data_IF_715274098734
#
_entry.id   IF_715274098734
#
_cell.length_a   1.000
_cell.length_b   1.000
_cell.length_c   1.000
_cell.angle_alpha   90.00
_cell.angle_beta   90.00
_cell.angle_gamma   90.00
#
_symmetry.space_group_name_H-M   'P 1'
#
loop_
_entity.id
_entity.type
_entity.pdbx_description
1 polymer ?
#
# COMPACT_ATOMS: atom_id res chain seq x y z
N UNK A 1 -21.71 18.78 -15.70
CA UNK A 1 -21.21 17.25 -15.14
C UNK A 1 -19.69 17.80 -13.88
N UNK A 2 -19.93 18.38 -12.95
CA UNK A 2 -17.75 18.72 -11.99
C UNK A 2 -18.06 17.66 -11.58
N UNK A 3 -16.67 17.59 -11.34
CA UNK A 3 -16.07 16.36 -10.51
C UNK A 3 -15.13 17.49 -9.69
N UNK A 4 -15.49 17.17 -8.55
CA UNK A 4 -14.76 18.20 -7.32
C UNK A 4 -13.12 17.86 -7.45
N UNK A 5 -12.78 16.81 -7.68
CA UNK A 5 -11.32 15.94 -7.67
C UNK A 5 -11.20 15.11 -8.59
N UNK A 6 -11.32 15.87 -9.90
CA UNK A 6 -10.71 15.08 -11.44
C UNK A 6 -9.63 13.92 -11.20
N UNK A 7 -8.83 14.16 -10.73
CA UNK A 7 -7.18 13.73 -10.33
C UNK A 7 -7.12 12.85 -9.35
N UNK A 8 -8.00 12.78 -8.38
CA UNK A 8 -7.44 11.38 -7.11
C UNK A 8 -8.73 10.51 -7.30
N UNK A 9 -7.97 9.06 -7.37
CA UNK A 9 -9.11 8.08 -6.58
C UNK A 9 -8.34 7.40 -6.03
N UNK A 10 -9.45 8.35 -4.42
CA UNK A 10 -8.76 7.65 -3.27
C UNK A 10 -9.69 6.37 -2.79
N UNK A 11 -8.48 5.37 -1.73
CA UNK A 11 -8.98 4.26 -1.73
C UNK A 11 -9.94 4.18 -0.97
N UNK A 12 -10.99 3.06 -1.02
CA UNK A 12 -12.15 3.06 0.55
C UNK A 12 -11.77 3.02 1.56
N UNK A 13 -10.77 1.82 1.85
CA UNK A 13 -9.99 1.96 3.05
C UNK A 13 -9.01 1.59 2.72
N UNK A 14 -8.03 0.86 3.51
CA UNK A 14 -6.57 0.59 4.29
C UNK A 14 -6.80 0.32 5.67
N UNK A 15 -6.30 -1.04 5.40
CA UNK A 15 -6.57 -1.75 6.96
C UNK A 15 -5.29 -2.86 7.25
N UNK A 16 -4.83 -2.75 8.59
CA UNK A 16 -3.70 -3.36 8.67
C UNK A 16 -4.02 -3.87 9.80
N UNK A 17 -3.30 -5.65 10.14
CA UNK A 17 -3.86 -6.19 11.33
C UNK A 17 -2.17 -6.93 11.37
N UNK A 18 -1.52 -6.56 12.72
CA UNK A 18 -0.55 -7.14 13.01
C UNK A 18 -1.07 -8.65 14.11
N UNK A 19 0.01 -9.63 13.94
CA UNK A 19 0.00 -10.98 14.73
C UNK A 19 0.37 -10.46 16.16
N UNK A 20 -0.01 -11.29 16.65
CA UNK A 20 0.29 -11.13 18.44
C UNK A 20 1.87 -10.43 18.76
N UNK A 21 2.81 -11.09 18.37
CA UNK A 21 4.26 -10.88 18.22
C UNK A 21 4.88 -9.58 17.41
N UNK A 22 4.31 -8.59 16.52
CA UNK A 22 4.44 -7.79 15.60
C UNK A 22 5.45 -7.76 14.81
N UNK A 23 5.51 -9.17 14.89
CA UNK A 23 7.01 -10.12 13.46
C UNK A 23 5.70 -9.90 12.06
N UNK A 24 4.44 -9.46 12.10
CA UNK A 24 3.80 -9.57 10.65
C UNK A 24 2.56 -9.14 10.46
N UNK A 25 2.49 -8.19 9.39
CA UNK A 25 1.30 -7.26 9.38
C UNK A 25 0.55 -7.95 7.91
N UNK A 26 -0.66 -8.10 8.12
CA UNK A 26 -1.49 -8.54 7.06
C UNK A 26 -2.35 -6.94 6.53
N UNK A 27 -2.08 -5.86 5.24
CA UNK A 27 -2.27 -4.99 4.98
C UNK A 27 -3.71 -5.41 3.69
N UNK A 28 -4.58 -4.72 3.73
CA UNK A 28 -5.95 -4.90 3.11
C UNK A 28 -5.92 -3.73 2.64
N UNK A 29 -5.91 -3.30 1.27
CA UNK A 29 -6.54 -2.21 0.63
C UNK A 29 -7.37 -2.53 0.06
N UNK A 30 -8.48 -1.61 -0.14
CA UNK A 30 -9.86 -1.77 -1.00
C UNK A 30 -9.75 -0.41 -1.92
N UNK A 31 -9.63 -0.96 -3.08
CA UNK A 31 -9.35 0.43 -4.50
C UNK A 31 -11.03 0.84 -4.77
N UNK A 32 -11.19 1.89 -5.21
CA UNK A 32 -11.91 2.30 -6.07
C UNK A 32 -11.64 2.12 -7.52
N UNK A 33 -10.21 1.68 -7.58
CA UNK A 33 -9.81 1.12 -9.21
C UNK A 33 -9.23 -0.73 -9.54
N UNK A 34 -9.61 -0.73 -9.96
CA UNK A 34 -9.90 -2.34 -9.81
C UNK A 34 -7.88 -2.36 -11.13
N UNK A 35 -7.96 -1.83 -12.28
CA UNK A 35 -6.54 -1.67 -13.44
C UNK A 35 -5.26 -0.67 -12.65
N UNK A 36 -5.37 0.09 -11.47
CA UNK A 36 -4.46 0.74 -10.41
C UNK A 36 -4.21 -0.17 -9.27
N UNK A 37 -5.27 -1.07 -8.97
CA UNK A 37 -5.00 -1.61 -7.86
C UNK A 37 -4.27 -3.02 -8.29
N UNK A 38 -4.24 -3.65 -9.55
CA UNK A 38 -3.99 -4.63 -10.02
C UNK A 38 -2.27 -4.00 -10.53
N UNK A 39 -2.00 -3.15 -11.19
CA UNK A 39 -0.83 -2.88 -11.38
C UNK A 39 -0.15 -2.50 -9.99
N UNK A 40 -0.22 -1.89 -9.10
CA UNK A 40 -0.15 -1.75 -7.68
C UNK A 40 0.60 -3.13 -6.66
N UNK A 41 -0.38 -4.56 -6.99
CA UNK A 41 -0.21 -5.68 -6.63
C UNK A 41 0.95 -5.92 -7.43
N UNK A 42 1.09 -5.87 -8.48
CA UNK A 42 2.60 -6.28 -9.73
C UNK A 42 3.39 -5.93 -9.05
N UNK A 43 3.97 -4.73 -8.43
CA UNK A 43 4.75 -3.50 -8.42
C UNK A 43 5.31 -4.28 -6.77
N UNK A 44 4.46 -4.17 -6.20
CA UNK A 44 4.51 -4.02 -4.62
C UNK A 44 4.35 -5.50 -3.97
N UNK A 45 3.88 -6.31 -4.96
CA UNK A 45 4.48 -8.25 -4.66
C UNK A 45 5.75 -7.90 -4.83
N UNK A 46 6.72 -7.31 -5.58
CA UNK A 46 8.04 -7.67 -5.21
C UNK A 46 8.69 -7.13 -4.13
N UNK A 47 8.44 -6.11 -3.37
CA UNK A 47 9.14 -5.38 -1.91
C UNK A 47 9.49 -6.70 -1.35
N UNK A 48 11.04 -6.48 -0.90
CA UNK A 48 11.65 -7.39 0.17
C UNK A 48 10.94 -8.08 1.19
N UNK A 49 10.15 -6.95 1.92
CA UNK A 49 9.41 -7.06 3.05
C UNK A 49 7.91 -7.92 3.05
N UNK A 50 7.41 -8.01 1.20
CA UNK A 50 6.16 -8.71 1.07
C UNK A 50 6.48 -10.08 1.03
N UNK A 51 6.11 -11.00 1.76
CA UNK A 51 5.87 -12.44 1.98
C UNK A 51 4.96 -13.10 1.07
N UNK A 52 4.26 -12.47 1.26
CA UNK A 52 2.56 -12.86 -0.35
C UNK A 52 1.41 -11.86 -0.28
N UNK A 53 1.12 -11.80 -1.63
CA UNK A 53 0.57 -10.72 -2.02
C UNK A 53 -0.46 -11.82 -2.65
N UNK A 54 -2.06 -10.97 -2.49
CA UNK A 54 -3.18 -11.92 -3.26
C UNK A 54 -4.27 -10.49 -3.37
N UNK A 55 -5.24 -10.53 -4.62
CA UNK A 55 -6.46 -10.01 -4.66
C UNK A 55 -7.47 -11.28 -4.41
N UNK A 56 -8.41 -10.65 -3.36
CA UNK A 56 -9.45 -11.44 -2.64
C UNK A 56 -10.82 -10.17 -2.72
N UNK A 57 -11.56 -10.65 -3.77
CA UNK A 57 -12.63 -9.56 -3.97
C UNK A 57 -12.59 -8.43 -4.26
N UNK A 58 -12.79 -7.60 -3.45
CA UNK A 58 -12.30 -6.16 -4.10
C UNK A 58 -10.85 -5.61 -3.23
N UNK A 59 -10.29 -6.63 -2.77
CA UNK A 59 -9.06 -5.95 -2.02
C UNK A 59 -7.87 -6.55 -2.54
N UNK A 60 -7.21 -5.72 -2.56
CA UNK A 60 -5.84 -6.28 -2.86
C UNK A 60 -4.69 -6.54 -1.37
N UNK A 61 -4.37 -7.58 -0.59
CA UNK A 61 -3.88 -8.38 0.76
C UNK A 61 -2.43 -8.46 0.36
N UNK A 62 -1.73 -7.86 0.88
CA UNK A 62 -0.24 -7.77 1.51
C UNK A 62 0.22 -8.86 2.80
N UNK A 63 0.34 -9.54 2.78
CA UNK A 63 1.14 -10.01 4.11
C UNK A 63 2.90 -9.87 4.04
N UNK A 64 3.13 -8.68 5.34
CA UNK A 64 4.62 -8.39 5.28
C UNK A 64 5.30 -8.54 6.19
N UNK A 65 6.46 -8.50 6.47
CA UNK A 65 7.72 -8.68 7.83
C UNK A 65 7.46 -7.45 8.68
N UNK A 66 7.82 -7.18 9.74
CA UNK A 66 7.76 -5.79 10.04
C UNK A 66 9.53 -5.03 10.01
N UNK A 67 9.41 -4.34 10.05
CA UNK A 67 10.38 -2.98 10.04
C UNK A 67 11.18 -2.48 8.54
N UNK A 68 12.38 -2.15 8.06
CA UNK A 68 12.48 -1.39 7.16
C UNK A 68 13.39 -2.18 5.89
N UNK A 69 12.93 -2.49 5.05
CA UNK A 69 13.88 -2.84 3.76
C UNK A 69 13.90 -1.94 2.18
N UNK A 70 14.85 -1.04 2.52
CA UNK A 70 15.01 -0.39 1.52
C UNK A 70 14.78 -0.83 -0.30
N UNK A 71 13.99 -0.15 -0.61
CA UNK A 71 13.39 -0.50 -2.21
C UNK A 71 14.54 -0.25 -3.71
N UNK A 72 15.05 -1.15 -4.03
CA UNK A 72 15.66 -0.89 -4.96
C UNK A 72 14.68 -0.57 -6.39
N UNK A 73 14.38 0.58 -6.74
CA UNK A 73 13.54 0.84 -7.59
C UNK A 73 13.95 1.38 -8.84
N UNK A 74 13.11 0.18 -10.04
CA UNK A 74 14.02 0.13 -11.00
C UNK A 74 11.97 0.60 -12.11
N UNK A 75 12.37 1.16 -12.83
CA UNK A 75 11.35 1.75 -14.13
C UNK A 75 10.93 0.69 -14.86
N UNK A 76 9.76 0.32 -14.89
CA UNK A 76 8.90 -0.63 -15.10
C UNK A 76 8.96 -2.15 -15.08
N UNK A 77 10.05 -2.21 -14.10
CA UNK A 77 9.80 -3.41 -13.20
C UNK A 77 9.64 -3.94 -11.75
N UNK A 78 9.89 -2.43 -10.93
CA UNK A 78 9.81 -2.64 -9.72
C UNK A 78 9.86 -0.97 -9.42
N UNK A 79 8.67 -0.21 -10.37
CA UNK A 79 8.50 0.96 -10.20
C UNK A 79 7.99 1.95 -8.78
N UNK A 80 7.34 0.86 -8.08
CA UNK A 80 6.85 1.23 -6.27
C UNK A 80 6.98 0.17 -5.40
N UNK A 81 6.52 0.55 -4.58
CA UNK A 81 6.53 -0.87 -3.65
C UNK A 81 6.49 -0.30 -2.09
N UNK A 82 6.29 -1.37 -1.04
CA UNK A 82 6.42 -0.61 0.32
C UNK A 82 7.88 -1.39 0.91
N UNK A 83 8.11 0.07 1.46
CA UNK A 83 9.29 -0.12 1.66
C UNK A 83 9.73 -0.56 3.27
N UNK A 84 8.57 0.16 4.14
CA UNK A 84 8.52 0.07 6.23
C UNK A 84 7.18 -0.11 5.94
N UNK A 85 7.05 -1.55 7.03
CA UNK A 85 6.01 -1.27 8.03
C UNK A 85 6.51 -2.09 9.39
N UNK A 86 6.08 -0.74 10.44
CA UNK A 86 5.91 -0.66 11.83
C UNK A 86 5.49 -0.58 12.69
N UNK A 87 5.02 -1.31 13.81
CA UNK A 87 3.77 -1.55 14.55
C UNK A 87 4.82 -0.96 15.97
N UNK A 88 3.93 0.17 16.06
CA UNK A 88 3.65 1.74 17.09
C UNK A 88 2.56 0.98 18.08
N UNK A 89 2.83 0.08 19.42
CA UNK A 89 1.62 0.12 20.02
C UNK A 89 0.37 0.02 19.27
N UNK A 90 -1.11 0.77 19.28
CA UNK A 90 -1.64 0.53 18.69
C UNK A 90 -1.96 0.70 17.20
N UNK A 91 -1.09 1.14 16.46
CA UNK A 91 -1.30 2.66 15.02
C UNK A 91 0.18 1.10 14.53
N UNK A 92 -0.30 0.70 13.38
CA UNK A 92 0.65 0.47 12.40
C UNK A 92 1.40 1.87 10.96
N UNK A 93 2.76 2.01 10.71
CA UNK A 93 3.03 2.80 10.07
C UNK A 93 3.46 1.83 8.77
N UNK A 94 2.86 2.04 7.63
CA UNK A 94 3.42 1.80 6.51
C UNK A 94 3.88 3.04 5.64
N UNK A 95 5.09 2.60 4.96
CA UNK A 95 5.83 3.20 4.47
C UNK A 95 5.60 2.59 2.81
N UNK A 96 4.98 3.58 1.48
CA UNK A 96 5.28 3.39 0.40
C UNK A 96 6.23 4.36 -0.52
N UNK A 97 6.81 3.84 -1.47
CA UNK A 97 7.84 4.40 -2.22
C UNK A 97 7.60 4.09 -3.05
N UNK A 98 8.11 5.10 -4.16
CA UNK A 98 7.88 4.76 -5.82
C UNK A 98 8.69 5.73 -6.51
N UNK A 99 8.67 5.59 -7.91
CA UNK A 99 9.38 6.39 -9.03
C UNK A 99 8.48 7.37 -9.56
N UNK A 100 8.32 8.67 -9.94
CA UNK A 100 7.36 9.40 -10.45
C UNK A 100 6.28 9.28 -10.35
N UNK A 101 5.33 8.61 -10.95
CA UNK A 101 3.87 8.59 -10.42
C UNK A 101 3.55 7.27 -10.08
N UNK A 102 4.14 6.76 -9.53
CA UNK A 102 3.94 5.57 -8.79
C UNK A 102 4.14 5.77 -7.58
N UNK A 103 5.04 7.22 -7.30
CA UNK A 103 5.32 7.83 -5.73
C UNK A 103 3.96 8.96 -5.56
N UNK A 104 3.60 9.32 -6.65
CA UNK A 104 2.25 10.38 -6.22
C UNK A 104 1.23 9.45 -6.39
N UNK A 105 0.61 8.23 -6.79
CA UNK A 105 -0.30 7.32 -6.46
C UNK A 105 -0.13 6.79 -5.26
N UNK A 106 0.99 6.61 -4.80
CA UNK A 106 1.46 6.34 -3.32
C UNK A 106 1.14 7.14 -2.47
N UNK A 107 0.97 8.27 -2.47
CA UNK A 107 1.04 9.44 -1.24
C UNK A 107 -0.21 9.60 -1.28
N UNK A 108 -0.56 10.09 -2.96
CA UNK A 108 -2.26 10.97 -2.58
C UNK A 108 -3.59 10.18 -2.73
N UNK A 109 -3.39 8.66 -3.34
CA UNK A 109 -4.49 7.94 -3.40
C UNK A 109 -4.96 7.28 -1.74
N UNK A 110 -3.85 7.28 -1.22
CA UNK A 110 -4.08 6.20 -0.18
C UNK A 110 -4.33 7.21 1.19
N UNK A 111 -3.23 7.96 1.61
CA UNK A 111 -3.58 8.80 2.25
C UNK A 111 -4.97 8.92 2.89
N UNK A 112 -5.58 9.46 2.21
CA UNK A 112 -7.46 10.09 2.24
C UNK A 112 -7.66 8.24 2.59
N UNK A 113 -7.73 7.60 2.94
CA UNK A 113 -7.75 5.99 2.58
C UNK A 113 -9.05 6.04 4.39
N UNK A 114 -10.32 5.23 4.36
CA UNK A 114 -10.28 5.25 5.66
C UNK A 114 -9.93 3.97 6.37
N UNK A 115 -9.39 4.22 7.52
CA UNK A 115 -8.55 3.63 8.25
C UNK A 115 -7.14 4.07 8.06
N UNK A 116 -6.75 4.94 7.44
CA UNK A 116 -5.78 5.65 7.92
C UNK A 116 -5.58 6.83 8.53
N UNK A 117 -4.82 7.52 9.58
CA UNK A 117 -4.59 8.46 10.76
C UNK A 117 -3.84 9.20 9.76
N UNK A 118 -4.48 10.52 9.30
CA UNK A 118 -4.06 11.75 8.85
C UNK A 118 -3.12 12.34 9.94
N UNK A 119 -2.52 12.55 10.16
CA UNK A 119 -1.35 13.36 10.91
C UNK A 119 -1.50 14.76 10.19
#
# INVERSE_FOLDING_TARGET
MHLPDPYNISYKGIYAVADRKNERVEIMEHSSCYGGSAWALHHYSKSPIVKKARAVGDMMRYLTATGLMPLDLRSSVAAAGIESVIVNGNEIEITYSGLGGGGVGATTCRSCANGVISS
#
